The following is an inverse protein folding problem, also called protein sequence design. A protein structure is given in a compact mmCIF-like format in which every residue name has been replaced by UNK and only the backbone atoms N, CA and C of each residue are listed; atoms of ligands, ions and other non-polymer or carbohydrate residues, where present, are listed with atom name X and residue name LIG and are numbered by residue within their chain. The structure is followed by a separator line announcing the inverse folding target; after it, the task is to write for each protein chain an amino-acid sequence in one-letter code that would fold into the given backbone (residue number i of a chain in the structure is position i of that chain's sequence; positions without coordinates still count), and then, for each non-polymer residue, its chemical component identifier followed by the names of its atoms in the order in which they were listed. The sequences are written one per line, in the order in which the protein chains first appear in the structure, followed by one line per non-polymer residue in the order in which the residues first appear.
data_IF_735311113640
#
_entry.id   IF_735311113640
#
_cell.length_a   1.000
_cell.length_b   1.000
_cell.length_c   1.000
_cell.angle_alpha   90.00
_cell.angle_beta   90.00
_cell.angle_gamma   90.00
#
_symmetry.space_group_name_H-M   'P 1'
#
loop_
_entity.id
_entity.type
_entity.pdbx_description
1 polymer ?
#
# COMPACT_ATOMS: atom_id res chain seq x y z
N UNK A 1 43.58 -7.91 -26.69
CA UNK A 1 43.11 -8.83 -25.39
C UNK A 1 42.44 -7.97 -24.80
N UNK A 2 40.71 -8.06 -24.34
CA UNK A 2 39.77 -7.51 -22.98
C UNK A 2 39.71 -5.75 -23.28
N UNK A 3 39.08 -5.32 -23.96
CA UNK A 3 37.57 -5.14 -23.88
C UNK A 3 37.46 -4.11 -22.45
N UNK A 4 36.68 -3.48 -23.00
CA UNK A 4 35.41 -2.48 -22.28
C UNK A 4 35.23 -2.29 -20.56
N UNK A 5 35.36 -1.32 -20.24
CA UNK A 5 34.73 -0.80 -18.81
C UNK A 5 34.16 0.45 -19.04
N UNK A 6 32.84 0.61 -19.94
CA UNK A 6 31.66 1.61 -19.42
C UNK A 6 30.95 1.35 -18.00
N UNK A 7 31.26 2.73 -17.89
CA UNK A 7 30.84 2.83 -16.31
C UNK A 7 30.78 3.98 -15.52
N UNK A 8 29.82 4.57 -16.22
CA UNK A 8 28.64 6.25 -15.77
C UNK A 8 29.21 6.87 -14.52
N UNK A 9 29.75 7.52 -14.82
CA UNK A 9 30.00 8.76 -14.26
C UNK A 9 29.12 9.90 -14.37
N UNK A 10 28.04 10.20 -14.12
CA UNK A 10 26.85 10.86 -14.26
C UNK A 10 26.88 11.16 -12.75
N UNK A 11 28.47 12.95 -12.65
CA UNK A 11 28.20 13.86 -11.62
C UNK A 11 28.06 15.19 -12.12
N UNK A 12 27.13 15.53 -12.16
CA UNK A 12 26.44 16.56 -12.54
C UNK A 12 25.30 17.44 -12.14
N UNK A 13 25.87 18.65 -11.38
CA UNK A 13 25.18 19.78 -10.32
C UNK A 13 24.21 20.03 -10.73
N UNK A 14 23.66 20.74 -10.13
CA UNK A 14 22.75 22.59 -10.35
C UNK A 14 20.90 21.94 -10.79
N UNK A 15 20.54 22.65 -10.06
CA UNK A 15 18.85 23.12 -10.32
C UNK A 15 18.14 22.87 -9.30
N UNK A 16 18.28 24.33 -8.06
CA UNK A 16 17.19 24.41 -6.84
C UNK A 16 16.13 25.48 -7.61
N UNK A 17 15.14 24.98 -8.47
CA UNK A 17 13.77 25.84 -8.57
C UNK A 17 12.31 24.61 -7.83
N UNK A 18 12.23 25.26 -6.69
CA UNK A 18 10.55 25.19 -6.00
C UNK A 18 9.83 25.42 -7.01
N UNK A 19 8.58 24.59 -7.54
CA UNK A 19 7.82 24.92 -7.80
C UNK A 19 6.44 23.56 -8.50
N UNK A 20 5.29 23.49 -7.49
CA UNK A 20 4.46 22.71 -7.70
C UNK A 20 4.77 21.46 -7.63
N UNK A 21 5.26 20.64 -6.20
CA UNK A 21 3.84 19.11 -6.36
C UNK A 21 2.45 19.69 -6.53
N UNK A 22 2.34 19.26 -7.92
CA UNK A 22 1.03 19.36 -8.50
C UNK A 22 0.21 18.23 -7.33
N UNK A 23 -0.53 18.36 -6.18
CA UNK A 23 -1.23 17.62 -5.57
C UNK A 23 -2.18 17.58 -6.70
N UNK A 24 -2.06 16.30 -7.76
CA UNK A 24 -2.77 16.14 -8.34
C UNK A 24 -4.21 15.11 -7.84
N UNK A 25 -4.83 15.89 -7.70
CA UNK A 25 -6.10 15.58 -6.47
C UNK A 25 -6.28 14.51 -7.17
N UNK A 26 -6.46 13.05 -6.20
CA UNK A 26 -7.34 11.84 -6.96
C UNK A 26 -8.77 11.97 -7.04
N UNK A 27 -8.80 12.54 -8.56
CA UNK A 27 -10.49 12.27 -8.56
C UNK A 27 -10.87 11.56 -7.73
N UNK A 28 -11.64 11.61 -7.06
CA UNK A 28 -12.58 10.95 -6.25
C UNK A 28 -12.68 9.53 -6.88
N UNK A 29 -12.55 8.81 -6.83
CA UNK A 29 -12.43 7.20 -7.74
C UNK A 29 -14.15 6.33 -6.96
N UNK A 30 -15.14 7.07 -7.62
CA UNK A 30 -16.20 6.63 -6.95
C UNK A 30 -15.87 5.23 -6.45
N UNK A 31 -16.27 5.40 -4.66
CA UNK A 31 -15.98 4.02 -4.24
C UNK A 31 -17.15 2.93 -4.93
N UNK A 32 -16.68 2.39 -5.46
CA UNK A 32 -17.40 1.05 -6.18
C UNK A 32 -17.14 -0.23 -5.58
N UNK A 33 -17.87 -1.05 -5.13
CA UNK A 33 -18.28 -2.20 -4.54
C UNK A 33 -16.56 -3.16 -4.25
N UNK A 34 -16.10 -2.44 -3.09
CA UNK A 34 -15.21 -2.46 -2.24
C UNK A 34 -13.70 -2.82 -2.68
N UNK A 35 -13.59 -1.47 -4.19
CA UNK A 35 -12.57 -1.49 -4.99
C UNK A 35 -11.95 -0.11 -4.70
N UNK A 36 -10.85 0.33 -4.47
CA UNK A 36 -10.00 1.41 -4.30
C UNK A 36 -8.69 1.48 -5.35
N UNK A 37 -8.23 2.56 -5.63
CA UNK A 37 -6.90 2.34 -5.74
C UNK A 37 -6.02 2.87 -5.18
N UNK A 38 -4.53 1.96 -4.75
CA UNK A 38 -3.64 2.05 -4.19
C UNK A 38 -2.47 1.87 -4.59
N UNK A 39 -1.18 1.56 -3.26
CA UNK A 39 0.27 1.12 -4.00
C UNK A 39 0.55 0.02 -2.86
N UNK A 40 1.27 -1.45 -2.96
CA UNK A 40 1.82 -1.77 -2.47
C UNK A 40 2.78 -1.86 -2.98
N UNK A 41 3.82 -2.24 -1.91
CA UNK A 41 5.21 -3.34 -2.43
C UNK A 41 5.23 -4.29 -1.38
N UNK A 42 6.52 -5.40 -1.54
CA UNK A 42 7.08 -6.15 -0.34
C UNK A 42 7.96 -5.38 0.46
N UNK A 43 8.10 -5.05 1.79
CA UNK A 43 8.97 -5.20 2.59
C UNK A 43 10.07 -6.00 3.01
N UNK A 44 9.41 -7.18 3.48
CA UNK A 44 10.54 -7.94 3.18
C UNK A 44 9.16 -9.63 3.25
N UNK A 45 9.76 -10.76 2.97
CA UNK A 45 9.82 -12.21 2.31
C UNK A 45 9.45 -12.05 0.90
N UNK A 46 8.36 -12.44 0.64
CA UNK A 46 8.43 -13.39 -0.95
C UNK A 46 6.61 -13.09 -1.56
N UNK A 47 6.12 -12.50 -2.30
CA UNK A 47 4.58 -12.63 -2.26
C UNK A 47 4.62 -12.58 -3.97
N UNK A 48 3.86 -13.09 -4.53
CA UNK A 48 3.68 -13.65 -5.67
C UNK A 48 2.71 -12.13 -6.73
N UNK A 49 3.83 -11.98 -7.93
CA UNK A 49 2.72 -10.62 -8.34
C UNK A 49 3.43 -9.01 -7.26
N UNK A 50 3.79 -9.14 -6.20
CA UNK A 50 4.43 -8.39 -5.53
C UNK A 50 5.97 -8.14 -5.82
N UNK A 51 6.46 -6.67 -5.79
CA UNK A 51 7.86 -6.62 -5.58
C UNK A 51 8.73 -5.75 -4.64
N UNK A 52 9.98 -5.57 -4.04
CA UNK A 52 10.27 -4.21 -3.25
C UNK A 52 9.98 -2.56 -4.11
N UNK A 53 9.82 -2.75 -5.26
CA UNK A 53 9.52 -1.47 -5.72
C UNK A 53 7.63 -1.29 -5.84
N UNK A 54 7.48 -0.16 -5.80
CA UNK A 54 5.93 0.60 -5.13
C UNK A 54 4.92 0.11 -6.17
N UNK A 55 4.14 -0.63 -6.35
CA UNK A 55 3.55 -0.97 -7.90
C UNK A 55 1.81 -0.31 -6.91
N UNK A 56 1.63 0.62 -8.16
CA UNK A 56 0.09 1.55 -8.10
C UNK A 56 -0.79 0.56 -9.03
N UNK A 57 -2.04 0.36 -8.46
CA UNK A 57 -3.39 -0.24 -9.14
C UNK A 57 -3.85 0.09 -8.30
N UNK A 58 -5.41 -0.90 -9.05
CA UNK A 58 -6.39 -1.39 -8.09
C UNK A 58 -6.82 -2.44 -7.10
N UNK A 59 -6.82 -2.30 -5.89
CA UNK A 59 -6.69 -3.26 -4.78
C UNK A 59 -8.55 -3.39 -4.59
N UNK A 60 -9.03 -4.22 -4.59
CA UNK A 60 -10.48 -4.99 -4.33
C UNK A 60 -10.50 -5.40 -2.65
N UNK A 61 -10.67 -5.02 -1.56
CA UNK A 61 -10.65 -5.36 -0.25
C UNK A 61 -12.07 -6.17 -0.11
N UNK A 62 -11.57 -7.21 0.63
CA UNK A 62 -12.58 -7.91 0.98
C UNK A 62 -12.13 -8.69 3.06
N UNK A 63 -13.16 -8.79 3.30
CA UNK A 63 -13.04 -9.19 5.02
C UNK A 63 -11.67 -9.84 4.88
N UNK A 64 -10.33 -9.68 5.67
CA UNK A 64 -9.07 -10.56 5.28
C UNK A 64 -8.47 -11.16 4.06
N UNK A 65 -8.92 -10.43 3.45
CA UNK A 65 -8.26 -10.80 1.91
C UNK A 65 -7.93 -8.92 1.03
N UNK A 66 -6.99 -9.03 0.46
CA UNK A 66 -6.68 -7.87 -0.75
C UNK A 66 -6.32 -8.25 -2.16
N UNK A 67 -7.23 -8.12 -2.87
CA UNK A 67 -6.61 -8.57 -4.14
C UNK A 67 -6.04 -7.15 -5.29
N UNK A 68 -4.84 -7.63 -5.63
CA UNK A 68 -4.00 -6.57 -6.33
C UNK A 68 -3.70 -7.34 -7.42
N UNK A 69 -4.04 -6.64 -8.88
CA UNK A 69 -3.33 -7.01 -10.64
C UNK A 69 -4.07 -8.95 -10.53
N UNK A 70 -4.48 -9.33 -10.15
CA UNK A 70 -5.30 -10.84 -9.99
C UNK A 70 -4.91 -11.70 -8.97
N UNK A 71 -3.94 -11.05 -8.16
CA UNK A 71 -3.07 -11.82 -7.32
C UNK A 71 -4.17 -11.95 -5.92
N UNK A 72 -4.68 -12.72 -5.00
CA UNK A 72 -5.23 -12.21 -3.80
C UNK A 72 -4.05 -12.87 -2.95
N UNK A 73 -4.05 -11.63 -1.64
CA UNK A 73 -3.44 -11.45 -0.46
C UNK A 73 -3.89 -11.59 0.57
N UNK A 74 -3.65 -13.12 1.53
CA UNK A 74 -4.29 -13.11 2.85
C UNK A 74 -4.10 -12.23 3.64
N UNK A 75 -4.69 -11.68 4.44
CA UNK A 75 -4.37 -10.47 5.55
C UNK A 75 -4.38 -10.99 7.11
N UNK A 76 -3.28 -11.34 7.50
CA UNK A 76 -2.92 -11.75 9.16
C UNK A 76 -3.57 -10.66 9.93
N UNK A 77 -2.44 -9.29 9.18
CA UNK A 77 -2.78 -8.25 10.72
C UNK A 77 -2.40 -6.94 9.50
N UNK A 78 -3.07 -6.24 9.84
CA UNK A 78 -2.74 -4.51 9.76
C UNK A 78 -2.03 -3.62 10.59
N UNK A 79 -0.94 -3.10 10.74
CA UNK A 79 -0.56 -2.24 11.63
C UNK A 79 -1.76 -1.13 12.25
N UNK A 80 -1.39 -0.55 13.55
CA UNK A 80 -2.61 0.65 14.00
C UNK A 80 -1.50 1.80 13.42
N UNK A 81 0.01 1.11 13.96
CA UNK A 81 0.54 3.09 13.37
C UNK A 81 0.83 2.91 11.83
N UNK A 82 -0.10 4.05 10.96
CA UNK A 82 0.33 3.91 10.06
C UNK A 82 1.23 5.67 9.99
N UNK A 83 2.44 5.15 9.30
CA UNK A 83 3.01 6.44 8.30
C UNK A 83 2.66 7.32 7.17
N UNK A 84 3.63 8.23 7.40
CA UNK A 84 3.81 9.30 5.89
C UNK A 84 4.60 8.63 5.33
N UNK A 85 4.21 8.82 3.87
CA UNK A 85 5.49 8.83 2.96
C UNK A 85 6.71 9.58 3.00
N UNK A 86 7.89 8.96 2.73
CA UNK A 86 8.91 9.52 2.89
C UNK A 86 9.27 10.56 1.71
N UNK A 87 10.03 11.22 1.79
CA UNK A 87 10.49 12.20 0.30
C UNK A 87 10.55 11.22 -0.60
N UNK A 88 11.51 10.27 -0.81
CA UNK A 88 11.61 9.66 -2.18
C UNK A 88 10.69 8.52 -2.54
N UNK A 89 9.27 8.35 -1.54
CA UNK A 89 8.28 7.95 -1.83
C UNK A 89 7.61 8.61 -2.54
N UNK A 90 7.38 9.86 -2.87
CA UNK A 90 5.97 10.19 -3.25
C UNK A 90 6.13 10.63 -4.45
N UNK A 91 6.91 10.10 -5.21
CA UNK A 91 6.57 9.92 -6.61
C UNK A 91 5.98 8.97 -7.28
N UNK A 92 6.29 7.66 -5.81
CA UNK A 92 5.54 6.44 -6.35
C UNK A 92 4.25 5.69 -5.37
N UNK A 93 3.95 6.92 -4.31
CA UNK A 93 2.99 7.12 -3.81
C UNK A 93 2.26 8.27 -3.57
N UNK A 94 0.89 8.62 -3.12
CA UNK A 94 0.44 9.93 -3.10
C UNK A 94 1.20 10.50 -1.89
N UNK A 95 1.12 11.64 -1.97
CA UNK A 95 1.70 12.46 -0.58
C UNK A 95 0.82 12.76 0.74
N UNK A 96 -0.33 12.22 0.21
CA UNK A 96 -1.77 12.28 1.03
C UNK A 96 -2.04 10.54 1.47
N UNK A 97 -1.03 9.75 1.13
CA UNK A 97 -0.97 8.53 1.30
C UNK A 97 -1.19 8.32 2.87
N UNK A 98 -1.47 7.13 3.68
CA UNK A 98 -1.23 6.76 4.64
C UNK A 98 -0.86 5.34 4.52
N UNK A 99 0.73 5.03 4.72
CA UNK A 99 0.99 3.70 4.58
C UNK A 99 1.12 3.08 5.95
N UNK A 100 0.30 1.53 5.58
CA UNK A 100 0.33 0.42 6.65
C UNK A 100 0.89 -0.63 6.80
N UNK A 101 1.69 -1.14 7.58
CA UNK A 101 2.09 -2.46 7.63
C UNK A 101 1.43 -4.02 6.95
N UNK A 102 1.17 -4.77 6.33
CA UNK A 102 0.14 -5.90 6.11
C UNK A 102 0.99 -7.41 6.38
N UNK A 103 0.93 -7.76 7.38
CA UNK A 103 1.15 -8.98 7.83
C UNK A 103 0.36 -10.18 6.77
N UNK A 104 1.47 -10.62 6.19
CA UNK A 104 0.48 -12.10 5.55
C UNK A 104 1.45 -13.61 5.88
N UNK A 105 0.94 -14.54 5.59
CA UNK A 105 2.16 -16.13 5.90
C UNK A 105 2.51 -15.80 5.23
N UNK A 106 3.91 -15.04 4.08
CA UNK A 106 4.77 -15.24 3.60
C UNK A 106 5.73 -13.91 3.72
N UNK A 107 5.04 -13.28 3.69
CA UNK A 107 5.95 -11.60 3.86
C UNK A 107 5.50 -10.43 4.64
N UNK A 108 5.58 -9.47 4.86
CA UNK A 108 5.34 -8.21 5.44
C UNK A 108 5.42 -7.22 4.24
N UNK A 109 4.17 -6.50 4.07
CA UNK A 109 3.57 -5.96 2.59
C UNK A 109 3.76 -4.57 3.47
N UNK A 110 4.12 -3.24 2.28
CA UNK A 110 3.54 -1.88 2.75
C UNK A 110 2.38 -1.77 2.00
N UNK A 111 1.16 -1.14 2.69
CA UNK A 111 0.29 -0.74 1.54
C UNK A 111 0.07 0.77 1.68
N UNK A 112 -0.10 1.39 0.67
CA UNK A 112 -0.25 2.99 0.98
C UNK A 112 -1.75 3.20 0.57
N UNK A 113 -2.50 4.09 1.56
CA UNK A 113 -4.01 3.82 1.01
C UNK A 113 -3.99 5.60 1.13
N UNK A 114 -4.63 5.81 0.22
CA UNK A 114 -4.83 7.33 -0.40
C UNK A 114 -5.69 7.75 1.41
N UNK A 115 -5.39 8.99 2.13
CA UNK A 115 -5.61 9.27 3.55
C UNK A 115 -7.04 9.60 3.63
N UNK A 116 -7.54 10.30 2.65
CA UNK A 116 -9.31 10.49 2.97
C UNK A 116 -10.19 8.47 2.66
N UNK A 117 -9.25 7.83 2.26
CA UNK A 117 -9.62 6.21 2.22
C UNK A 117 -9.78 5.39 3.15
N UNK A 118 -8.35 5.49 4.19
CA UNK A 118 -7.81 4.74 5.17
C UNK A 118 -8.89 3.99 6.37
N UNK A 119 -10.00 5.36 6.71
CA UNK A 119 -10.91 4.90 8.07
C UNK A 119 -11.98 3.32 6.79
N UNK A 120 -11.93 3.91 5.64
CA UNK A 120 -13.20 3.02 5.24
C UNK A 120 -12.07 1.33 4.38
N UNK A 121 -10.75 1.62 4.27
CA UNK A 121 -10.45 0.49 3.59
C UNK A 121 -10.29 -0.74 4.73
N UNK A 122 -9.78 0.19 6.01
CA UNK A 122 -9.66 -0.80 7.40
C UNK A 122 -10.61 -1.51 7.56
N UNK A 123 -11.74 -0.69 7.45
CA UNK A 123 -13.19 -1.15 8.29
C UNK A 123 -13.67 -2.69 7.46
N UNK A 124 -13.19 -2.39 5.82
CA UNK A 124 -13.73 -3.35 5.12
C UNK A 124 -12.72 -4.60 5.23
N UNK A 125 -11.65 -4.67 5.70
CA UNK A 125 -11.05 -5.43 5.77
C UNK A 125 -10.40 -6.09 7.39
N UNK A 126 -10.87 -5.40 8.09
CA UNK A 126 -11.74 -6.27 9.23
C UNK A 126 -12.68 -7.04 9.30
N UNK A 127 -12.45 -8.39 10.09
CA UNK A 127 -13.32 -9.61 9.61
C UNK A 127 -14.73 -8.66 10.16
N UNK A 128 -15.82 -9.15 9.81
CA UNK A 128 -17.26 -8.93 10.73
C UNK A 128 -17.16 -10.06 12.00
N UNK A 129 -15.82 -9.81 12.72
CA UNK A 129 -16.01 -10.41 14.11
C UNK A 129 -17.94 -10.97 14.48
N UNK A 130 -18.15 -12.21 14.17
CA UNK A 130 -19.28 -12.94 14.56
C UNK A 130 -19.05 -12.99 15.74
N UNK A 131 -19.97 -12.13 16.88
CA UNK A 131 -20.33 -11.98 18.10
C UNK A 131 -20.89 -13.43 18.55
N UNK A 132 -20.01 -14.15 18.63
CA UNK A 132 -20.40 -15.66 19.20
C UNK A 132 -21.90 -14.70 20.21
N UNK A 133 -22.85 -15.63 20.57
CA UNK A 133 -23.22 -15.07 21.58
C UNK A 133 -23.13 -15.58 22.76
N UNK A 134 -22.26 -14.12 23.47
CA UNK A 134 -22.43 -14.37 24.83
C UNK A 134 -23.41 -14.85 25.60
N UNK A 135 -22.87 -16.34 25.62
CA UNK A 135 -24.44 -17.36 26.27
C UNK A 135 -24.23 -16.22 27.70
N UNK A 136 -25.56 -15.73 27.83
CA UNK A 136 -25.31 -15.13 29.13
C UNK A 136 -26.18 -16.48 29.92
N UNK A 137 -24.96 -17.11 30.40
CA UNK A 137 -25.05 -18.26 31.57
C UNK A 137 -25.44 -17.14 33.14
N UNK A 138 -26.04 -16.89 33.28
CA UNK A 138 -26.41 -16.14 34.37
C UNK A 138 -27.74 -16.14 34.93
N UNK A 139 -28.10 -17.38 35.86
CA UNK A 139 -29.29 -17.58 37.08
C UNK A 139 -30.67 -18.56 36.61
#
# INVERSE_FOLDING_TARGET
MLDDVLGTLLGGAIGDVIGHVIKAPFIRAKQSRGKMRAALRVEWGSHDGLTTAWRRGNVRIRPGFLEFRGHEIRVLSVSDAARSPAVGEWLQVHTDSQIYSVATPSARLLWAVPGPQSAWALSRLAHPCRQEPHAADES
#
